data_IF_859290190786
#
_entry.id   IF_859290190786
#
_cell.length_a   1.000
_cell.length_b   1.000
_cell.length_c   1.000
_cell.angle_alpha   90.00
_cell.angle_beta   90.00
_cell.angle_gamma   90.00
#
_symmetry.space_group_name_H-M   'P 1'
#
loop_
_entity.id
_entity.type
_entity.pdbx_description
1 polymer ?
#
# COMPACT_ATOMS: atom_id res chain seq x y z
N UNK A 1 -12.24 -7.76 -14.21
CA UNK A 1 -11.59 -7.42 -12.88
C UNK A 1 -12.53 -7.99 -11.41
N UNK A 2 -14.05 -8.20 -11.90
CA UNK A 2 -14.99 -8.67 -10.27
C UNK A 2 -14.45 -10.17 -9.84
N UNK A 3 -13.38 -11.01 -9.98
CA UNK A 3 -12.71 -11.73 -8.98
C UNK A 3 -12.21 -10.86 -7.96
N UNK A 4 -12.13 -11.51 -6.50
CA UNK A 4 -12.02 -11.54 -5.90
C UNK A 4 -10.30 -11.69 -5.12
N UNK A 5 -9.41 -11.49 -4.81
CA UNK A 5 -8.12 -11.98 -4.66
C UNK A 5 -8.88 -13.86 -3.79
N UNK A 6 -7.24 -14.73 -4.18
CA UNK A 6 -7.49 -15.67 -3.35
C UNK A 6 -6.94 -15.35 -1.64
N UNK A 7 -7.21 -16.05 -0.71
CA UNK A 7 -6.50 -16.34 0.71
C UNK A 7 -5.13 -16.12 0.67
N UNK A 8 -4.46 -17.12 -0.16
CA UNK A 8 -3.21 -17.19 -0.35
C UNK A 8 -2.18 -15.80 -0.85
N UNK A 9 -3.18 -14.87 -0.97
CA UNK A 9 -2.67 -13.42 -1.77
C UNK A 9 -3.16 -12.30 -0.76
N UNK A 10 -3.31 -12.85 0.80
CA UNK A 10 -3.51 -11.95 1.62
C UNK A 10 -2.91 -12.60 3.02
N UNK A 11 -1.96 -11.52 3.39
CA UNK A 11 -1.53 -10.94 4.29
C UNK A 11 -2.24 -10.22 5.85
N UNK A 12 -2.21 -10.68 6.80
CA UNK A 12 -2.76 -10.49 7.89
C UNK A 12 -2.21 -9.31 8.88
N UNK A 13 -1.96 -8.48 9.64
CA UNK A 13 -1.46 -7.63 10.73
C UNK A 13 -2.29 -7.44 11.69
N UNK A 14 -1.75 -7.31 13.13
CA UNK A 14 -2.64 -6.89 13.98
C UNK A 14 -3.32 -5.16 13.86
N UNK A 15 -4.36 -5.27 14.07
CA UNK A 15 -4.98 -4.10 14.05
C UNK A 15 -5.31 -3.24 15.43
N UNK A 16 -6.12 -2.31 15.70
CA UNK A 16 -6.32 -1.23 16.72
C UNK A 16 -7.38 -2.26 17.45
N UNK A 17 -7.79 -2.60 18.57
CA UNK A 17 -8.42 -3.44 19.53
C UNK A 17 -8.52 -4.62 19.43
N UNK A 18 -7.64 -5.58 19.30
CA UNK A 18 -7.81 -6.87 19.26
C UNK A 18 -8.11 -6.81 17.62
N UNK A 19 -8.47 -6.12 16.77
CA UNK A 19 -8.75 -6.77 14.93
C UNK A 19 -7.41 -7.41 14.50
N UNK A 20 -7.34 -7.91 13.33
CA UNK A 20 -6.85 -8.11 12.50
C UNK A 20 -6.96 -7.45 10.97
N UNK A 21 -6.08 -6.62 10.94
CA UNK A 21 -6.28 -6.20 9.36
C UNK A 21 -5.62 -6.75 8.19
N UNK A 22 -6.63 -7.36 7.19
CA UNK A 22 -5.75 -7.68 6.14
C UNK A 22 -5.21 -6.89 4.94
N UNK A 23 -4.08 -7.04 4.28
CA UNK A 23 -3.53 -6.44 3.05
C UNK A 23 -2.89 -7.69 2.16
N UNK A 24 -2.59 -6.35 0.83
CA UNK A 24 -2.00 -7.32 0.02
C UNK A 24 -0.44 -7.15 0.11
N UNK A 25 0.91 -7.77 0.06
CA UNK A 25 2.09 -7.60 -0.30
C UNK A 25 2.09 -6.65 -1.08
N UNK A 26 3.49 -5.71 -0.71
CA UNK A 26 3.91 -4.97 -2.48
C UNK A 26 4.01 -5.74 -3.61
N UNK A 27 4.80 -6.62 -3.71
CA UNK A 27 5.50 -7.71 -4.35
C UNK A 27 4.34 -8.56 -5.21
N UNK A 28 3.27 -8.67 -4.75
CA UNK A 28 1.89 -9.37 -5.19
C UNK A 28 0.98 -8.71 -5.49
N UNK A 29 0.92 -7.33 -4.87
CA UNK A 29 0.25 -6.43 -5.72
C UNK A 29 0.73 -6.20 -7.62
N UNK A 30 1.99 -5.86 -7.61
CA UNK A 30 2.93 -5.84 -8.60
C UNK A 30 2.70 -6.86 -9.68
N UNK A 31 3.09 -8.47 -8.94
CA UNK A 31 3.01 -9.46 -9.88
C UNK A 31 1.20 -9.68 -10.32
N UNK A 32 0.27 -9.59 -9.32
CA UNK A 32 -1.45 -9.69 -9.93
C UNK A 32 -1.16 -8.83 -10.98
N UNK A 33 -0.87 -7.31 -11.50
CA UNK A 33 -0.79 -6.28 -12.15
C UNK A 33 -0.26 -6.55 -12.98
N UNK A 34 0.97 -6.88 -13.09
CA UNK A 34 1.32 -7.73 -14.97
C UNK A 34 1.10 -8.69 -14.90
N UNK A 35 0.41 -9.59 -14.26
CA UNK A 35 -0.50 -10.85 -14.80
C UNK A 35 -1.59 -10.63 -15.77
N UNK A 36 -2.49 -9.19 -15.46
CA UNK A 36 -3.44 -8.63 -15.31
C UNK A 36 -3.67 -8.13 -16.98
N UNK A 37 -2.68 -6.79 -16.60
CA UNK A 37 -1.85 -5.93 -17.97
C UNK A 37 -0.89 -6.22 -18.42
N UNK A 38 -0.49 -7.19 -18.27
CA UNK A 38 1.42 -7.23 -19.22
C UNK A 38 2.10 -5.98 -18.26
N UNK A 39 3.61 -6.71 -18.53
CA UNK A 39 4.47 -6.31 -17.58
C UNK A 39 5.04 -4.79 -18.80
N UNK A 40 4.05 -4.45 -19.68
CA UNK A 40 4.45 -3.43 -20.74
C UNK A 40 2.85 -2.67 -20.43
N UNK A 41 1.96 -2.90 -19.99
CA UNK A 41 0.47 -2.63 -20.15
C UNK A 41 0.17 -1.73 -19.26
N UNK A 42 0.84 -1.29 -17.69
CA UNK A 42 0.68 -0.51 -16.65
C UNK A 42 2.00 0.39 -16.89
N UNK A 43 1.56 1.07 -16.33
CA UNK A 43 2.70 2.57 -15.30
C UNK A 43 2.52 2.82 -13.64
N UNK A 44 3.11 3.14 -12.99
CA UNK A 44 3.15 3.80 -12.14
C UNK A 44 4.50 4.95 -11.94
N UNK A 45 3.44 6.04 -11.55
CA UNK A 45 4.55 7.32 -11.29
C UNK A 45 4.23 7.86 -10.16
N UNK A 46 4.94 8.29 -9.03
CA UNK A 46 5.54 9.15 -7.94
C UNK A 46 5.34 10.46 -8.19
N UNK A 47 4.34 11.03 -8.02
CA UNK A 47 3.88 12.75 -8.33
C UNK A 47 4.62 13.80 -7.03
N UNK A 48 4.38 13.37 -5.54
CA UNK A 48 4.49 13.60 -4.45
C UNK A 48 5.31 12.98 -3.80
N UNK A 49 6.07 13.46 -2.58
CA UNK A 49 6.28 12.83 -0.90
C UNK A 49 6.60 13.59 -1.04
N UNK A 50 6.45 13.55 0.76
CA UNK A 50 6.73 14.64 1.93
C UNK A 50 6.73 13.67 2.84
N UNK A 51 7.86 14.11 4.16
CA UNK A 51 7.90 13.53 5.46
C UNK A 51 6.81 14.44 6.07
N UNK A 52 5.82 14.28 6.81
CA UNK A 52 4.27 15.05 6.79
C UNK A 52 4.86 15.27 8.75
N UNK A 53 5.78 14.39 9.20
CA UNK A 53 6.16 14.50 11.00
C UNK A 53 7.42 13.93 10.81
N UNK A 54 8.16 14.45 11.59
CA UNK A 54 9.39 13.76 12.15
C UNK A 54 10.22 14.40 13.34
N UNK A 55 10.54 13.43 14.38
CA UNK A 55 10.92 14.19 15.94
C UNK A 55 11.18 13.23 16.66
N UNK A 56 12.57 13.60 17.81
CA UNK A 56 12.77 12.57 18.19
C UNK A 56 12.65 12.20 19.66
N UNK A 57 11.75 11.54 20.27
CA UNK A 57 11.41 10.94 21.64
C UNK A 57 12.36 11.54 22.86
N UNK A 58 12.22 11.69 23.89
CA UNK A 58 13.15 11.58 25.32
C UNK A 58 14.03 10.35 25.31
N UNK A 59 13.61 9.09 24.61
CA UNK A 59 14.63 8.26 24.71
C UNK A 59 15.73 8.03 23.04
N UNK A 60 15.25 8.77 22.91
CA UNK A 60 16.54 9.36 21.69
C UNK A 60 16.18 8.64 20.45
N UNK A 61 14.49 8.08 20.72
CA UNK A 61 14.08 7.08 19.21
C UNK A 61 13.27 8.43 18.61
N UNK A 62 13.93 7.94 16.78
CA UNK A 62 12.90 8.64 16.04
C UNK A 62 11.40 8.17 15.93
N UNK A 63 10.63 8.96 15.54
CA UNK A 63 9.21 8.80 14.75
C UNK A 63 9.11 9.46 14.12
N UNK A 64 9.34 8.64 12.42
CA UNK A 64 8.65 9.35 10.99
C UNK A 64 7.20 9.03 10.60
N UNK A 65 6.41 10.18 9.95
CA UNK A 65 5.46 9.60 9.04
C UNK A 65 5.99 10.54 7.51
N UNK A 66 5.69 9.47 6.54
CA UNK A 66 5.77 9.94 5.15
C UNK A 66 4.45 9.85 4.64
N UNK A 67 4.27 10.63 3.49
CA UNK A 67 3.33 10.94 2.39
C UNK A 67 3.44 10.63 1.09
N UNK A 68 2.91 10.03 0.12
CA UNK A 68 3.50 10.00 -0.99
C UNK A 68 2.08 9.95 -2.33
N UNK A 69 1.95 10.71 -3.10
CA UNK A 69 0.97 11.16 -3.72
C UNK A 69 1.49 9.72 -5.55
N UNK A 70 0.22 8.96 -5.64
CA UNK A 70 1.19 8.57 -6.69
C UNK A 70 -0.17 8.52 -7.74
N UNK A 71 0.21 7.99 -9.04
CA UNK A 71 -0.53 7.92 -10.45
C UNK A 71 -0.40 6.26 -10.67
N UNK A 72 -1.71 5.22 -11.07
CA UNK A 72 -0.97 4.64 -11.93
C UNK A 72 -2.48 4.38 -13.20
N UNK A 73 -1.01 4.26 -13.98
CA UNK A 73 -2.36 4.19 -15.43
C UNK A 73 -2.04 2.66 -16.63
N UNK A 74 -3.10 2.55 -16.97
CA UNK A 74 -3.60 1.26 -17.63
C UNK A 74 -3.36 1.30 -18.70
N UNK A 75 -2.21 1.75 -19.92
CA UNK A 75 -1.41 2.23 -21.32
C UNK A 75 -2.55 1.72 -22.15
N UNK A 76 -2.96 0.63 -22.06
CA UNK A 76 -3.71 0.56 -23.32
C UNK A 76 -5.06 0.95 -23.55
N UNK A 77 -5.69 1.84 -22.41
CA UNK A 77 -6.85 2.55 -22.67
C UNK A 77 -6.72 3.92 -22.40
N UNK A 78 -5.40 4.51 -21.47
CA UNK A 78 -5.50 5.86 -21.25
C UNK A 78 -5.80 6.04 -19.53
N UNK A 79 -6.65 4.89 -19.05
CA UNK A 79 -7.05 4.83 -18.27
C UNK A 79 -6.34 5.06 -16.99
N UNK A 80 -6.67 5.99 -15.58
CA UNK A 80 -5.92 5.92 -14.69
C UNK A 80 -6.68 6.43 -13.34
N UNK A 81 -5.84 6.31 -12.43
CA UNK A 81 -6.57 6.40 -10.46
C UNK A 81 -4.62 7.11 -10.19
N UNK A 82 -5.39 7.67 -8.63
CA UNK A 82 -4.48 8.22 -8.08
C UNK A 82 -4.99 8.24 -6.66
N UNK A 83 -3.81 7.94 -5.72
CA UNK A 83 -4.22 7.90 -4.33
C UNK A 83 -2.91 8.35 -3.67
N UNK A 84 -3.30 8.49 -2.53
CA UNK A 84 -2.46 8.93 -1.84
C UNK A 84 -1.69 7.92 -0.23
N UNK A 85 -0.41 7.56 -0.20
CA UNK A 85 -0.26 6.56 0.60
C UNK A 85 0.51 7.15 1.99
N UNK A 86 0.57 6.13 2.49
CA UNK A 86 1.29 6.44 4.10
C UNK A 86 2.17 5.35 4.11
N UNK A 87 3.30 6.07 5.02
CA UNK A 87 4.23 5.60 5.62
C UNK A 87 4.77 5.67 6.89
N UNK A 88 4.63 4.96 8.24
CA UNK A 88 4.98 5.00 9.51
C UNK A 88 6.14 4.76 9.75
N UNK A 89 7.13 5.17 11.08
CA UNK A 89 7.78 4.47 11.54
C UNK A 89 7.75 5.00 12.96
N UNK A 90 7.54 4.24 14.01
CA UNK A 90 7.62 4.94 15.22
C UNK A 90 8.96 3.83 15.88
N UNK A 91 10.22 4.15 16.96
CA UNK A 91 10.71 3.96 17.64
C UNK A 91 12.23 3.32 17.05
N UNK A 92 12.32 4.35 15.83
CA UNK A 92 13.34 3.82 14.87
C UNK A 92 15.05 4.57 15.68
N UNK A 93 15.91 4.15 15.52
CA UNK A 93 17.55 4.03 16.58
C UNK A 93 17.97 5.20 15.68
N UNK A 94 17.91 5.36 14.50
CA UNK A 94 17.90 6.68 13.53
C UNK A 94 17.54 7.12 13.00
N UNK A 95 17.45 8.67 12.61
CA UNK A 95 16.88 10.00 12.15
C UNK A 95 17.08 8.99 10.32
N UNK A 96 17.46 8.88 9.70
CA UNK A 96 18.04 7.98 8.59
C UNK A 96 17.20 7.06 8.23
N UNK A 97 17.46 5.88 9.24
CA UNK A 97 16.23 4.65 9.05
C UNK A 97 14.60 4.70 9.24
N UNK A 98 14.50 5.60 10.10
CA UNK A 98 13.19 6.37 9.86
C UNK A 98 12.46 7.20 8.78
N UNK A 99 13.54 7.86 8.38
CA UNK A 99 13.28 8.83 6.81
C UNK A 99 13.01 7.16 5.84
N UNK A 100 14.25 6.39 5.62
CA UNK A 100 13.82 5.50 4.54
C UNK A 100 12.81 4.68 4.85
N UNK A 101 12.72 4.05 5.97
CA UNK A 101 11.67 3.00 5.74
C UNK A 101 10.25 4.10 5.07
N UNK A 102 9.82 4.86 6.60
CA UNK A 102 8.71 5.48 6.25
C UNK A 102 8.40 6.40 3.99
N UNK A 103 9.08 6.56 3.62
CA UNK A 103 8.77 6.84 2.34
C UNK A 103 8.98 5.65 1.31
N UNK A 104 9.45 4.43 1.86
CA UNK A 104 9.36 3.26 0.97
C UNK A 104 7.70 2.67 1.43
N UNK A 105 7.67 3.16 2.66
CA UNK A 105 6.05 2.17 3.05
C UNK A 105 5.30 3.17 2.28
N UNK A 106 5.27 4.67 2.03
CA UNK A 106 4.54 5.85 1.76
C UNK A 106 4.36 5.11 0.35
N UNK A 107 5.25 5.09 -0.18
CA UNK A 107 5.19 4.93 -1.81
C UNK A 107 4.34 3.50 -2.10
N UNK A 108 4.83 2.17 -1.57
CA UNK A 108 4.05 1.15 -2.14
C UNK A 108 3.07 0.79 -1.82
N UNK A 109 2.17 1.43 -0.57
CA UNK A 109 0.77 2.04 -0.09
C UNK A 109 0.42 2.50 -1.18
N UNK A 110 0.63 4.00 -1.44
CA UNK A 110 0.48 4.55 -2.61
C UNK A 110 -0.35 3.87 -4.01
N UNK A 111 0.83 3.22 -4.64
CA UNK A 111 0.54 2.33 -5.86
C UNK A 111 -0.19 1.44 -5.65
N UNK A 112 -0.24 0.62 -4.31
CA UNK A 112 -1.28 -0.53 -3.90
C UNK A 112 -2.69 -0.21 -4.10
N UNK A 113 -3.02 1.29 -3.50
CA UNK A 113 -4.47 1.80 -3.43
C UNK A 113 -4.40 2.80 -4.37
N UNK A 114 -4.02 3.08 -5.21
CA UNK A 114 -4.29 3.67 -6.99
C UNK A 114 -4.69 1.92 -7.26
N UNK A 115 -3.68 0.79 -7.63
CA UNK A 115 -3.91 0.02 -8.32
C UNK A 115 -5.72 -0.86 -7.27
N UNK A 116 -6.08 -0.74 -6.31
CA UNK A 116 -7.45 -1.64 -5.87
C UNK A 116 -8.72 -0.52 -7.00
N UNK A 117 -8.73 0.78 -7.53
CA UNK A 117 -9.85 1.41 -8.11
C UNK A 117 -10.04 0.32 -9.57
N UNK A 118 -9.53 -0.22 -10.13
CA UNK A 118 -9.05 -1.19 -11.07
C UNK A 118 -10.13 -2.23 -10.69
N UNK A 119 -10.34 -2.64 -10.19
CA UNK A 119 -11.02 -4.08 -9.18
C UNK A 119 -10.50 -4.84 -8.10
N UNK A 120 -11.22 -5.67 -7.88
CA UNK A 120 -11.43 -6.77 -6.77
C UNK A 120 -10.36 -7.68 -6.77
N UNK A 121 -9.93 -8.07 -8.02
CA UNK A 121 -8.35 -8.76 -8.99
C UNK A 121 -7.05 -7.97 -8.62
N UNK A 122 -7.28 -6.72 -8.23
CA UNK A 122 -6.08 -5.49 -7.88
C UNK A 122 -6.15 -5.14 -6.33
N UNK A 123 -7.22 -5.93 -5.37
CA UNK A 123 -7.07 -5.66 -3.87
C UNK A 123 -8.47 -4.96 -3.68
N UNK A 124 -9.66 -4.03 -4.22
CA UNK A 124 -10.46 -3.67 -4.10
C UNK A 124 -11.17 -4.38 -3.14
N UNK A 125 -11.35 -6.28 -2.76
CA UNK A 125 -12.05 -7.10 -2.15
C UNK A 125 -11.63 -6.67 -0.28
N UNK A 126 -10.44 -6.32 -0.25
CA UNK A 126 -9.77 -6.06 1.11
C UNK A 126 -10.53 -5.06 1.69
N UNK A 127 -11.37 -4.26 0.92
CA UNK A 127 -11.95 -3.05 1.22
C UNK A 127 -13.48 -3.47 2.13
N UNK A 128 -13.83 -4.96 1.82
CA UNK A 128 -15.22 -5.54 1.65
C UNK A 128 -15.25 -6.46 3.28
N UNK A 129 -15.83 -5.76 4.19
CA UNK A 129 -15.60 -6.17 5.73
C UNK A 129 -16.48 -7.70 5.64
N UNK A 130 -17.08 -8.35 4.80
CA UNK A 130 -17.54 -9.45 4.85
C UNK A 130 -16.79 -10.42 4.46
N UNK A 131 -16.12 -9.94 3.60
CA UNK A 131 -14.88 -10.25 2.86
C UNK A 131 -13.72 -11.45 3.37
N UNK A 132 -13.08 -9.98 4.19
CA UNK A 132 -11.98 -9.65 5.23
C UNK A 132 -12.63 -10.78 6.46
N UNK A 133 -14.00 -10.63 6.72
CA UNK A 133 -14.26 -11.50 8.03
C UNK A 133 -14.64 -13.21 7.98
N UNK A 134 -14.11 -13.23 6.72
CA UNK A 134 -14.62 -15.12 5.18
C UNK A 134 -12.84 -15.06 5.91
N UNK A 135 -12.02 -14.61 5.89
CA UNK A 135 -10.62 -14.58 5.58
C UNK A 135 -9.60 -15.08 6.77
N UNK A 136 -10.36 -14.20 8.23
CA UNK A 136 -9.76 -14.05 8.87
C UNK A 136 -9.84 -15.39 9.89
N UNK A 137 -11.10 -15.96 9.91
CA UNK A 137 -10.89 -17.20 10.23
C UNK A 137 -10.20 -18.10 10.69
#
# INVERSE_FOLDING_TARGET
LTKRLAPECISQRPGGGNSKVCYIEGHQAIALTNSIFGYDGWSSQIMDTKIVYIEQSPNHKWHCTAQALARVTVLSTGAFHEDVGFGDMANSPTRGAAIDKCMKEAVTDAVKRCLRYFGNSTGNCLYDNNYTREIVR
#
